data_IF_050362489099
#
_entry.id   IF_050362489099
#
_cell.length_a   1.000
_cell.length_b   1.000
_cell.length_c   1.000
_cell.angle_alpha   90.00
_cell.angle_beta   90.00
_cell.angle_gamma   90.00
#
_symmetry.space_group_name_H-M   'P 1'
#
loop_
_entity.id
_entity.type
_entity.pdbx_description
1 polymer ?
#
# COMPACT_ATOMS: atom_id res chain seq x y z
N UNK A 1 -0.50 12.14 5.72
CA UNK A 1 -0.19 11.33 4.77
C UNK A 1 1.27 11.24 4.91
N UNK A 2 2.11 12.24 4.88
CA UNK A 2 3.40 12.02 4.91
C UNK A 2 3.97 11.00 5.42
N UNK A 3 3.22 10.32 7.03
CA UNK A 3 4.04 9.36 7.51
C UNK A 3 3.73 8.09 7.12
N UNK A 4 2.21 7.80 6.53
CA UNK A 4 1.63 6.36 6.39
C UNK A 4 2.71 6.58 4.92
N UNK A 5 3.20 7.43 4.17
CA UNK A 5 4.17 7.12 3.31
C UNK A 5 5.46 6.76 2.94
N UNK A 6 5.63 7.52 4.43
CA UNK A 6 7.23 6.94 4.80
C UNK A 6 7.21 5.25 5.19
N UNK A 7 6.42 5.45 6.07
CA UNK A 7 6.21 3.71 6.51
C UNK A 7 6.19 2.69 5.34
N UNK A 8 5.18 2.83 4.68
CA UNK A 8 5.02 2.18 3.13
C UNK A 8 6.52 2.10 2.71
N UNK A 9 7.10 3.26 1.92
CA UNK A 9 8.50 3.45 1.65
C UNK A 9 9.67 2.48 2.31
N UNK A 10 9.50 2.09 3.35
CA UNK A 10 10.50 1.33 4.29
C UNK A 10 10.48 -0.19 4.27
N UNK A 11 9.33 -0.54 3.20
CA UNK A 11 8.82 -1.86 3.36
C UNK A 11 9.74 -2.51 2.43
N UNK A 12 10.06 -4.13 2.96
CA UNK A 12 11.01 -4.73 2.50
C UNK A 12 10.47 -4.89 0.73
N UNK A 13 11.48 -4.55 -0.13
CA UNK A 13 10.99 -4.80 -1.53
C UNK A 13 10.14 -4.06 -2.15
N UNK A 14 9.83 -2.89 -1.52
CA UNK A 14 8.54 -1.91 -1.94
C UNK A 14 9.39 -0.69 -3.08
N UNK A 15 8.57 -1.06 -3.97
CA UNK A 15 9.08 0.20 -5.27
C UNK A 15 7.93 1.48 -5.37
N UNK A 16 6.94 1.29 -5.33
CA UNK A 16 5.75 2.56 -5.90
C UNK A 16 4.59 2.35 -5.48
N UNK A 17 4.29 3.43 -5.28
CA UNK A 17 2.69 3.41 -4.96
C UNK A 17 2.05 4.22 -5.96
N UNK A 18 0.45 4.15 -6.78
CA UNK A 18 0.11 4.97 -7.31
C UNK A 18 -1.45 4.94 -6.70
N UNK A 19 -2.15 5.84 -6.57
CA UNK A 19 -3.43 6.17 -5.98
C UNK A 19 -3.99 6.75 -7.66
N UNK A 20 -5.12 6.07 -7.92
CA UNK A 20 -5.75 6.28 -9.41
C UNK A 20 -7.30 6.10 -8.40
N UNK A 21 -7.91 7.62 -9.10
CA UNK A 21 -9.15 8.22 -8.43
C UNK A 21 -9.53 7.64 -9.67
N UNK A 22 -11.01 7.39 -10.02
CA UNK A 22 -12.32 6.90 -11.16
C UNK A 22 -12.96 7.94 -11.36
N UNK A 23 -13.26 8.30 -12.72
CA UNK A 23 -13.58 9.51 -13.65
C UNK A 23 -14.74 10.10 -12.95
N UNK A 24 -15.49 8.66 -12.18
CA UNK A 24 -16.81 8.97 -11.51
C UNK A 24 -16.92 9.75 -9.69
N UNK A 25 -15.39 9.48 -9.60
CA UNK A 25 -14.81 9.88 -8.19
C UNK A 25 -15.56 9.14 -7.09
N UNK A 26 -15.90 8.01 -7.67
CA UNK A 26 -16.70 7.23 -6.42
C UNK A 26 -15.24 5.71 -6.29
N UNK A 27 -14.80 5.76 -6.45
CA UNK A 27 -13.88 4.22 -6.39
C UNK A 27 -12.17 4.87 -6.39
N UNK A 28 -11.56 3.95 -5.63
CA UNK A 28 -10.08 4.21 -5.51
C UNK A 28 -9.13 3.21 -5.71
N UNK A 29 -8.20 2.83 -6.98
CA UNK A 29 -7.63 1.87 -6.99
C UNK A 29 -6.50 2.52 -6.24
N UNK A 30 -5.61 1.42 -5.96
CA UNK A 30 -4.48 1.40 -5.65
C UNK A 30 -3.29 0.48 -6.02
N UNK A 31 -2.51 1.06 -7.08
CA UNK A 31 -1.70 0.61 -7.69
C UNK A 31 0.01 0.19 -7.18
N UNK A 32 0.26 -1.19 -5.99
CA UNK A 32 1.19 -1.17 -5.72
C UNK A 32 2.33 -1.69 -6.19
N UNK A 33 3.31 -1.45 -6.64
CA UNK A 33 4.44 -2.29 -7.20
C UNK A 33 5.48 -2.88 -5.67
N UNK A 34 6.15 -3.85 -6.10
CA UNK A 34 6.95 -4.62 -5.39
C UNK A 34 8.08 -5.52 -5.92
N UNK A 35 8.86 -5.82 -5.41
CA UNK A 35 9.82 -6.45 -6.28
C UNK A 35 9.61 -8.34 -6.32
N UNK A 36 8.94 -8.67 -4.99
CA UNK A 36 8.47 -9.81 -5.73
C UNK A 36 7.41 -10.14 -5.09
N UNK A 37 6.33 -11.40 -5.03
CA UNK A 37 5.15 -11.55 -4.90
C UNK A 37 5.05 -11.61 -3.21
N UNK A 38 6.21 -12.87 -2.73
CA UNK A 38 6.56 -13.32 -1.62
C UNK A 38 7.14 -11.93 -0.66
N UNK A 39 7.23 -10.97 -0.61
CA UNK A 39 7.81 -10.40 -0.29
C UNK A 39 6.47 -8.97 0.21
N UNK A 40 5.46 -8.82 -1.56
CA UNK A 40 4.11 -8.65 -0.77
C UNK A 40 3.54 -9.12 0.12
N UNK A 41 3.46 -10.60 -0.17
CA UNK A 41 3.16 -11.60 0.89
C UNK A 41 3.34 -11.61 2.46
N UNK A 42 4.70 -11.32 2.80
CA UNK A 42 5.56 -11.06 4.01
C UNK A 42 4.77 -10.15 4.68
N UNK A 43 4.66 -8.88 4.07
CA UNK A 43 4.14 -7.59 4.68
C UNK A 43 2.93 -7.64 4.79
N UNK A 44 1.84 -8.31 4.33
CA UNK A 44 0.88 -8.02 4.66
C UNK A 44 0.19 -9.59 6.07
N UNK A 45 1.14 -10.32 6.00
CA UNK A 45 1.04 -10.57 7.37
C UNK A 45 1.57 -9.86 8.14
N UNK A 46 1.90 -9.15 8.33
CA UNK A 46 2.35 -8.17 9.52
C UNK A 46 1.57 -7.80 10.25
N UNK A 47 1.30 -7.49 11.81
CA UNK A 47 0.18 -6.97 12.32
C UNK A 47 0.00 -5.72 12.15
N UNK A 48 1.21 -4.83 12.06
CA UNK A 48 1.54 -3.26 11.58
C UNK A 48 1.26 -2.60 10.25
N UNK A 49 1.84 -4.01 9.67
CA UNK A 49 1.60 -3.00 7.88
C UNK A 49 -0.10 -3.56 7.87
N UNK A 50 -1.14 -4.57 8.47
CA UNK A 50 -2.43 -4.61 7.86
C UNK A 50 -2.94 -3.09 8.81
N UNK A 51 -2.58 -2.76 10.21
CA UNK A 51 -3.14 -1.41 11.17
C UNK A 51 -2.95 -0.67 10.47
N UNK A 52 -2.00 -0.46 9.67
CA UNK A 52 -1.43 1.10 8.52
C UNK A 52 -2.14 0.70 7.26
N UNK A 53 -2.06 -0.29 6.22
CA UNK A 53 -3.21 -0.23 5.19
C UNK A 53 -4.00 -0.33 5.27
N UNK A 54 -4.96 -1.18 5.72
CA UNK A 54 -6.35 -1.59 5.64
C UNK A 54 -7.20 -0.26 6.22
N UNK A 55 -6.86 0.56 6.97
CA UNK A 55 -7.34 1.88 7.39
C UNK A 55 -7.40 2.86 6.30
N UNK A 56 -6.73 2.56 5.08
CA UNK A 56 -6.87 3.40 3.80
C UNK A 56 -7.36 3.34 2.74
N UNK A 57 -8.60 2.21 2.76
CA UNK A 57 -9.33 1.86 2.00
C UNK A 57 -10.63 1.66 2.35
N UNK A 58 -11.53 2.60 3.31
CA UNK A 58 -12.49 3.16 3.57
C UNK A 58 -12.93 4.49 2.92
#
# INVERSE_FOLDING_TARGET
>A
MTERARFMARQPGFFSISLHRSLDGRRIVNYLQWQSRDLLQSAHKSPEFRKECVSSIR
#
